data_IF_101582823881
#
_entry.id   IF_101582823881
#
_cell.length_a   1.000
_cell.length_b   1.000
_cell.length_c   1.000
_cell.angle_alpha   90.00
_cell.angle_beta   90.00
_cell.angle_gamma   90.00
#
_symmetry.space_group_name_H-M   'P 1'
#
loop_
_entity.id
_entity.type
_entity.pdbx_description
1 polymer ?
#
# COMPACT_ATOMS: atom_id res chain seq x y z
N UNK A 1 30.55 58.94 35.26
CA UNK A 1 29.24 59.05 34.53
C UNK A 1 29.60 58.29 32.88
N UNK A 2 30.38 58.77 31.99
CA UNK A 2 30.38 57.59 31.15
C UNK A 2 30.98 55.77 30.63
N UNK A 3 30.97 55.37 31.80
CA UNK A 3 31.87 54.48 31.83
C UNK A 3 30.57 53.19 32.01
N UNK A 4 29.38 54.20 32.68
CA UNK A 4 28.06 53.09 33.05
C UNK A 4 27.08 52.92 31.85
N UNK A 5 27.13 53.64 30.95
CA UNK A 5 26.09 53.45 29.85
C UNK A 5 27.01 52.66 29.11
N UNK A 6 28.22 52.36 28.96
CA UNK A 6 28.53 51.15 27.70
C UNK A 6 28.08 50.11 27.51
N UNK A 7 28.24 49.78 29.53
CA UNK A 7 28.47 48.36 29.80
C UNK A 7 26.59 48.02 29.80
N UNK A 8 25.44 48.97 29.95
CA UNK A 8 24.56 48.84 29.84
C UNK A 8 23.78 48.16 27.88
N UNK A 9 24.26 49.19 27.35
CA UNK A 9 23.90 49.29 26.01
C UNK A 9 24.99 47.51 25.51
N UNK A 10 25.82 47.15 25.83
CA UNK A 10 26.47 45.97 25.40
C UNK A 10 25.66 44.29 26.17
N UNK A 11 25.03 44.60 27.49
CA UNK A 11 24.04 43.47 27.70
C UNK A 11 22.14 43.61 26.81
N UNK A 12 21.91 44.91 26.69
CA UNK A 12 21.01 44.91 25.56
C UNK A 12 20.94 44.14 24.41
N UNK A 13 22.35 44.19 23.64
CA UNK A 13 22.59 43.74 22.50
C UNK A 13 23.13 42.63 22.70
N UNK A 14 23.83 41.88 23.99
CA UNK A 14 23.54 40.54 23.70
C UNK A 14 22.16 39.74 24.01
N UNK A 15 21.29 40.24 25.14
CA UNK A 15 19.80 39.77 24.93
C UNK A 15 19.28 39.56 23.93
N UNK A 16 19.37 40.51 23.09
CA UNK A 16 19.03 40.45 22.07
C UNK A 16 19.22 39.36 20.80
N UNK A 17 20.12 38.76 20.73
CA UNK A 17 21.43 37.86 20.29
C UNK A 17 20.77 36.75 20.92
N UNK A 18 20.31 35.88 22.01
CA UNK A 18 19.95 34.97 22.56
C UNK A 18 18.57 34.63 22.31
N UNK A 19 17.80 35.55 21.82
CA UNK A 19 16.52 35.18 21.71
C UNK A 19 15.93 34.46 20.28
N UNK A 20 16.52 34.38 19.67
CA UNK A 20 16.03 34.09 17.86
C UNK A 20 16.83 32.52 17.57
N UNK A 21 16.87 31.55 18.64
CA UNK A 21 16.78 30.52 18.22
C UNK A 21 15.82 30.30 18.73
N UNK A 22 14.52 30.26 17.96
CA UNK A 22 12.99 29.79 17.93
C UNK A 22 13.85 27.97 17.65
N UNK A 23 13.16 27.18 18.66
CA UNK A 23 13.48 25.49 18.04
C UNK A 23 12.69 25.38 16.79
N UNK A 24 13.53 25.29 15.63
CA UNK A 24 12.46 24.80 14.79
C UNK A 24 11.81 23.89 15.61
N UNK A 25 10.78 23.84 15.33
CA UNK A 25 9.42 22.68 15.95
C UNK A 25 10.16 21.96 15.17
N UNK A 26 11.15 20.71 15.30
CA UNK A 26 10.94 19.42 14.62
C UNK A 26 9.76 18.94 14.92
N UNK A 27 9.11 18.90 13.76
CA UNK A 27 8.06 19.05 12.78
C UNK A 27 8.64 17.31 13.03
N UNK A 28 8.09 15.82 14.03
CA UNK A 28 8.63 14.77 13.91
C UNK A 28 7.68 14.30 12.79
N UNK A 29 8.30 13.76 11.35
CA UNK A 29 7.93 13.62 10.56
C UNK A 29 7.76 11.96 11.53
N UNK A 30 6.48 11.86 11.13
CA UNK A 30 5.58 10.62 11.87
C UNK A 30 6.39 9.64 11.23
N UNK A 31 7.11 8.67 12.64
CA UNK A 31 7.84 7.42 11.28
C UNK A 31 7.23 6.79 10.90
N UNK A 32 7.10 6.48 9.63
CA UNK A 32 5.76 6.16 8.85
C UNK A 32 6.59 4.65 9.21
N UNK A 33 5.53 3.74 9.60
CA UNK A 33 5.51 1.96 10.25
C UNK A 33 4.94 1.68 9.62
N UNK A 34 5.72 1.15 8.31
CA UNK A 34 5.52 -0.53 7.46
C UNK A 34 4.94 -1.61 8.03
N UNK A 35 4.40 -2.37 7.72
CA UNK A 35 3.68 -3.34 7.35
C UNK A 35 4.80 -4.53 7.36
N UNK A 36 4.30 -5.34 7.49
CA UNK A 36 5.86 -6.63 8.18
C UNK A 36 6.50 -6.72 6.56
N UNK A 37 5.30 -7.13 6.08
CA UNK A 37 5.42 -7.47 4.69
C UNK A 37 6.12 -6.52 3.37
N UNK A 38 5.80 -5.16 3.54
CA UNK A 38 5.99 -4.16 3.06
C UNK A 38 7.62 -4.39 3.59
N UNK A 39 7.36 -4.47 5.07
CA UNK A 39 9.64 -4.29 5.53
C UNK A 39 10.23 -5.40 5.01
N UNK A 40 9.72 -6.18 4.30
CA UNK A 40 9.73 -7.41 3.59
C UNK A 40 10.39 -7.39 1.86
N UNK A 41 9.87 -6.24 2.02
CA UNK A 41 10.01 -6.19 0.46
C UNK A 41 11.33 -4.72 0.49
N UNK A 42 11.38 -3.72 1.26
CA UNK A 42 12.45 -3.10 1.66
C UNK A 42 13.69 -3.52 1.65
N UNK A 43 13.33 -4.75 2.51
CA UNK A 43 14.96 -5.66 2.51
C UNK A 43 15.18 -6.09 1.51
N UNK A 44 14.45 -6.48 0.65
CA UNK A 44 15.00 -7.09 -0.91
C UNK A 44 14.92 -5.67 -1.78
N UNK A 45 14.73 -4.82 -1.75
CA UNK A 45 15.07 -3.98 -2.32
C UNK A 45 16.50 -3.05 -2.20
N UNK A 46 16.59 -3.19 -1.19
CA UNK A 46 17.67 -2.31 -0.13
C UNK A 46 18.86 -3.44 -0.53
N UNK A 47 18.82 -4.49 -0.13
CA UNK A 47 19.78 -5.87 -0.70
C UNK A 47 20.17 -5.91 -2.43
N UNK A 48 18.71 -5.74 -3.33
CA UNK A 48 19.02 -6.29 -4.90
C UNK A 48 18.75 -4.73 -5.63
N UNK A 49 19.80 -3.78 -5.45
CA UNK A 49 19.39 -2.50 -6.54
C UNK A 49 18.76 -2.64 -7.55
N UNK A 50 19.20 -3.84 -8.25
CA UNK A 50 18.45 -3.60 -9.47
C UNK A 50 17.01 -4.30 -9.77
N UNK A 51 16.41 -5.14 -8.55
CA UNK A 51 15.00 -5.48 -8.63
C UNK A 51 14.45 -4.12 -8.23
N UNK A 52 15.15 -3.51 -7.59
CA UNK A 52 14.81 -1.64 -7.31
C UNK A 52 14.18 -1.27 -8.26
N UNK A 53 15.34 -0.70 -8.99
CA UNK A 53 15.43 -0.08 -10.42
C UNK A 53 14.25 -0.40 -11.43
N UNK A 54 14.07 -1.79 -11.64
CA UNK A 54 13.07 -2.65 -12.28
C UNK A 54 11.70 -2.60 -12.12
N UNK A 55 11.90 -2.37 -10.46
CA UNK A 55 10.07 -1.79 -10.07
C UNK A 55 9.75 -0.48 -10.46
N UNK A 56 10.74 0.70 -9.78
CA UNK A 56 10.33 2.01 -10.80
C UNK A 56 10.49 2.03 -11.87
N UNK A 57 10.50 1.31 -13.06
CA UNK A 57 10.74 0.98 -14.32
C UNK A 57 8.99 0.55 -14.48
N UNK A 58 8.85 -0.59 -13.73
CA UNK A 58 7.38 -1.14 -14.35
C UNK A 58 6.26 -0.11 -13.40
N UNK A 59 6.55 0.74 -12.78
CA UNK A 59 5.29 1.37 -12.05
C UNK A 59 5.33 2.73 -12.50
N UNK A 60 6.54 3.11 -13.42
CA UNK A 60 6.68 4.73 -14.86
C UNK A 60 5.87 3.88 -15.38
N UNK A 61 6.11 2.73 -16.28
CA UNK A 61 5.25 2.08 -17.70
C UNK A 61 3.53 2.01 -16.75
N UNK A 62 3.58 1.51 -15.83
CA UNK A 62 2.17 1.23 -15.66
C UNK A 62 1.33 2.92 -15.48
N UNK A 63 2.15 3.93 -14.56
CA UNK A 63 1.26 5.29 -15.16
C UNK A 63 1.21 5.68 -15.95
N UNK A 64 2.18 5.21 -17.18
CA UNK A 64 1.80 6.02 -18.28
C UNK A 64 0.58 5.94 -18.90
N UNK A 65 0.15 4.17 -18.78
CA UNK A 65 -0.55 3.75 -19.62
C UNK A 65 -1.87 4.27 -18.71
N UNK A 66 -1.90 4.03 -17.23
CA UNK A 66 -2.99 5.05 -16.63
C UNK A 66 -2.49 6.01 -15.37
N UNK A 67 -2.47 7.39 -15.79
CA UNK A 67 -2.02 8.54 -15.09
C UNK A 67 -2.65 9.04 -14.44
N UNK A 68 -3.95 8.37 -14.06
CA UNK A 68 -5.16 8.84 -13.52
C UNK A 68 -4.80 8.35 -11.69
N UNK A 69 -4.79 9.24 -11.36
CA UNK A 69 -4.34 9.01 -9.39
C UNK A 69 -5.63 8.43 -8.62
N UNK A 70 -6.38 8.57 -8.87
CA UNK A 70 -7.87 8.10 -8.00
C UNK A 70 -7.91 6.22 -8.52
N UNK A 71 -7.35 5.66 -10.17
CA UNK A 71 -7.84 4.36 -10.49
C UNK A 71 -6.08 3.57 -10.54
N UNK A 72 -5.06 4.31 -10.13
CA UNK A 72 -4.04 4.59 -10.43
C UNK A 72 -2.97 5.10 -9.20
N UNK A 73 -3.42 4.43 -7.86
CA UNK A 73 -2.73 5.54 -7.15
C UNK A 73 -0.98 5.42 -6.70
N UNK A 74 -0.65 4.23 -6.87
CA UNK A 74 1.24 3.99 -6.95
C UNK A 74 1.65 4.31 -8.30
N UNK A 75 2.14 5.50 -8.00
CA UNK A 75 2.60 5.98 -9.50
C UNK A 75 4.01 6.51 -8.91
N UNK A 76 4.72 6.08 -7.66
CA UNK A 76 6.10 6.07 -7.61
C UNK A 76 6.54 5.02 -6.14
N UNK A 77 7.89 4.70 -6.30
CA UNK A 77 8.41 3.67 -4.83
C UNK A 77 7.07 3.87 -3.75
N UNK A 78 7.07 5.57 -3.45
CA UNK A 78 6.68 5.52 -2.03
C UNK A 78 5.16 5.28 -2.24
N UNK A 79 4.13 5.69 -3.16
CA UNK A 79 3.12 5.65 -3.15
C UNK A 79 2.96 4.03 -3.20
N UNK A 80 3.74 3.20 -3.64
CA UNK A 80 3.79 1.52 -4.15
C UNK A 80 3.74 1.17 -2.96
N UNK A 81 4.90 1.56 -1.63
CA UNK A 81 4.91 1.07 -0.60
C UNK A 81 3.58 1.63 0.62
N UNK A 82 3.29 2.47 0.34
CA UNK A 82 2.04 2.62 1.04
C UNK A 82 0.56 1.94 0.78
N UNK A 83 0.58 1.90 -0.50
CA UNK A 83 -0.19 0.89 -1.83
C UNK A 83 -0.56 -0.40 -0.75
N UNK A 84 0.95 -1.10 -1.01
CA UNK A 84 1.39 -2.80 -0.40
C UNK A 84 1.25 -2.55 1.46
N UNK A 85 1.64 -1.56 2.23
CA UNK A 85 1.09 -1.05 3.50
C UNK A 85 -0.47 -1.64 3.24
N UNK A 86 -1.20 -0.72 2.94
CA UNK A 86 -3.04 -0.33 2.75
C UNK A 86 -3.43 -1.59 2.33
N UNK A 87 -3.57 -2.63 1.18
CA UNK A 87 -3.34 -3.75 0.90
C UNK A 87 -3.40 -4.97 1.51
N UNK A 88 -2.25 -5.12 1.96
CA UNK A 88 -1.70 -6.39 2.79
C UNK A 88 -3.27 -6.27 4.15
N UNK A 89 -4.31 -5.12 4.87
CA UNK A 89 -5.19 -5.54 5.60
C UNK A 89 -5.97 -4.90 5.16
N UNK A 90 -6.52 -4.87 3.60
CA UNK A 90 -7.61 -4.00 3.24
C UNK A 90 -8.24 -5.70 2.44
N UNK A 91 -9.98 -5.31 2.76
CA UNK A 91 -10.40 -6.06 1.95
C UNK A 91 -10.28 -6.33 0.38
N UNK A 92 -10.60 -7.20 -0.15
CA UNK A 92 -9.99 -6.80 -2.10
C UNK A 92 -11.39 -5.66 -2.55
N UNK A 93 -12.41 -5.58 -2.02
CA UNK A 93 -13.13 -4.01 -2.75
C UNK A 93 -12.70 -2.84 -2.22
N UNK A 94 -11.90 -2.73 -1.42
CA UNK A 94 -11.67 -1.40 -1.22
C UNK A 94 -10.53 -1.12 -0.74
N UNK A 95 -9.34 -1.95 -1.51
CA UNK A 95 -8.32 -1.97 -2.44
C UNK A 95 -8.44 -0.03 -2.66
N UNK A 96 -9.23 -0.51 -4.14
CA UNK A 96 -9.84 0.43 -4.95
C UNK A 96 -10.70 1.38 -4.47
N UNK A 97 -10.70 2.87 -4.80
CA UNK A 97 -11.92 3.57 -4.30
C UNK A 97 -12.93 3.32 -5.78
N UNK A 98 -13.78 2.37 -5.23
CA UNK A 98 -15.16 1.80 -5.91
C UNK A 98 -15.09 2.25 -7.34
N UNK A 99 -13.93 1.54 -7.99
CA UNK A 99 -13.83 1.29 -9.38
C UNK A 99 -15.24 0.89 -9.92
N UNK A 100 -15.80 0.34 -9.84
CA UNK A 100 -17.12 -0.14 -10.38
C UNK A 100 -18.64 -0.31 -9.46
N UNK A 101 -19.52 -0.26 -9.69
CA UNK A 101 -20.48 -0.25 -9.42
C UNK A 101 -21.32 -1.28 -8.63
N UNK A 102 -20.54 -2.68 -9.37
CA UNK A 102 -20.54 -3.83 -9.13
C UNK A 102 -19.35 -4.60 -7.96
N UNK A 103 -19.57 -5.34 -6.90
CA UNK A 103 -18.77 -5.98 -5.98
C UNK A 103 -17.74 -6.47 -6.16
N UNK A 104 -18.82 -7.49 -7.64
CA UNK A 104 -17.53 -8.38 -7.75
C UNK A 104 -16.90 -7.75 -8.57
N UNK A 105 -16.87 -6.75 -9.45
CA UNK A 105 -15.86 -5.82 -10.34
C UNK A 105 -14.74 -5.20 -9.65
N UNK A 106 -15.06 -4.87 -8.56
CA UNK A 106 -14.49 -4.15 -7.33
C UNK A 106 -13.35 -5.10 -6.53
N UNK A 107 -13.87 -5.93 -6.57
CA UNK A 107 -12.90 -7.33 -6.06
C UNK A 107 -11.69 -7.64 -7.24
N UNK A 108 -12.67 -7.72 -8.48
CA UNK A 108 -11.70 -7.93 -9.88
C UNK A 108 -10.81 -6.88 -9.80
N UNK A 109 -10.94 -5.48 -10.03
CA UNK A 109 -10.02 -4.54 -10.83
C UNK A 109 -8.93 -4.07 -9.43
N UNK A 110 -9.46 -4.29 -8.04
CA UNK A 110 -8.56 -4.37 -7.28
C UNK A 110 -7.38 -5.50 -7.05
N UNK A 111 -7.77 -7.20 -7.52
CA UNK A 111 -7.10 -7.71 -7.52
C UNK A 111 -5.77 -7.84 -8.89
N UNK A 112 -6.80 -7.02 -9.88
CA UNK A 112 -5.41 -7.06 -11.70
C UNK A 112 -5.01 -6.02 -10.72
N UNK A 113 -5.26 -5.18 -10.10
CA UNK A 113 -4.19 -3.49 -9.67
C UNK A 113 -3.03 -4.18 -9.25
N UNK A 114 -2.63 -4.67 -8.62
CA UNK A 114 -1.60 -5.34 -7.88
C UNK A 114 -0.67 -6.03 -8.79
N UNK A 115 -1.33 -6.74 -10.01
CA UNK A 115 -0.09 -7.14 -11.26
C UNK A 115 -0.25 -6.29 -12.19
N UNK A 116 -1.30 -5.25 -12.09
CA UNK A 116 -0.80 -4.06 -13.15
C UNK A 116 0.17 -3.18 -12.93
N UNK A 117 0.58 -3.06 -12.18
CA UNK A 117 1.70 -2.55 -11.27
C UNK A 117 3.06 -3.20 -11.67
N UNK A 118 3.04 -4.42 -11.55
CA UNK A 118 4.23 -5.31 -11.59
C UNK A 118 4.21 -6.05 -12.70
N UNK A 119 3.66 -6.53 -13.74
CA UNK A 119 3.58 -7.24 -14.87
C UNK A 119 4.10 -6.47 -15.84
N UNK A 120 4.51 -5.38 -15.94
CA UNK A 120 5.14 -4.21 -16.85
C UNK A 120 5.81 -5.01 -17.70
N UNK A 121 6.29 -5.28 -19.15
CA UNK A 121 7.57 -5.46 -19.89
C UNK A 121 8.70 -4.83 -19.50
N UNK A 122 9.74 -5.29 -19.40
CA UNK A 122 11.32 -5.17 -19.02
C UNK A 122 11.74 -5.44 -19.68
N UNK A 123 12.81 -4.40 -20.60
CA UNK A 123 13.63 -5.19 -21.97
C UNK A 123 14.78 -6.09 -21.14
N UNK A 124 15.61 -5.65 -19.72
CA UNK A 124 16.24 -6.01 -19.47
C UNK A 124 15.86 -7.87 -18.81
N UNK A 125 14.68 -7.94 -18.78
CA UNK A 125 14.08 -9.31 -18.64
C UNK A 125 13.89 -10.34 -19.33
N UNK A 126 14.29 -10.27 -21.02
CA UNK A 126 13.62 -10.67 -21.90
C UNK A 126 14.99 -11.86 -22.68
N UNK A 127 14.42 -12.83 -22.65
CA UNK A 127 15.51 -13.76 -22.95
C UNK A 127 16.14 -14.85 -21.90
N UNK A 128 15.09 -14.29 -20.97
CA UNK A 128 15.64 -15.22 -19.23
C UNK A 128 15.01 -16.33 -18.92
N UNK A 129 14.05 -16.81 -20.27
CA UNK A 129 12.86 -17.55 -20.09
C UNK A 129 11.97 -17.69 -19.29
N UNK A 130 11.63 -16.48 -18.76
CA UNK A 130 10.16 -16.20 -18.18
C UNK A 130 8.99 -16.14 -18.92
N UNK A 131 7.35 -16.44 -18.26
CA UNK A 131 6.77 -16.77 -18.77
C UNK A 131 6.32 -15.37 -19.59
N UNK A 132 7.15 -13.97 -19.21
CA UNK A 132 6.88 -12.77 -19.87
C UNK A 132 7.73 -12.07 -19.07
N UNK A 133 8.45 -11.09 -19.62
CA UNK A 133 9.48 -10.67 -19.42
C UNK A 133 9.09 -9.45 -18.54
N UNK A 134 8.86 -9.33 -17.38
CA UNK A 134 8.10 -8.72 -16.14
C UNK A 134 8.51 -8.81 -15.03
N UNK A 135 8.61 -8.14 -14.22
CA UNK A 135 9.11 -8.59 -12.87
C UNK A 135 8.24 -9.17 -11.61
N UNK A 136 6.89 -9.26 -12.45
CA UNK A 136 5.81 -10.51 -11.87
C UNK A 136 6.60 -11.79 -11.60
N UNK A 137 7.55 -12.61 -12.98
CA UNK A 137 7.93 -13.60 -12.75
C UNK A 137 9.45 -13.55 -12.55
N UNK A 138 10.07 -12.34 -12.22
CA UNK A 138 11.29 -12.73 -12.07
C UNK A 138 11.85 -12.79 -10.11
N UNK A 139 12.74 -13.99 -10.10
CA UNK A 139 13.37 -14.17 -8.44
C UNK A 139 14.25 -13.34 -8.25
N UNK A 140 14.16 -12.55 -7.15
CA UNK A 140 13.59 -13.27 -5.95
C UNK A 140 12.31 -12.16 -5.51
N UNK A 141 11.79 -11.18 -6.83
CA UNK A 141 10.82 -10.38 -6.54
C UNK A 141 9.38 -11.38 -6.44
N UNK A 142 9.59 -12.32 -7.38
CA UNK A 142 8.10 -13.35 -7.79
C UNK A 142 7.83 -14.05 -6.37
N UNK A 143 9.28 -14.48 -5.62
CA UNK A 143 8.85 -15.49 -4.13
C UNK A 143 8.02 -13.97 -3.57
N UNK A 144 8.69 -12.69 -3.38
CA UNK A 144 7.94 -12.10 -2.83
C UNK A 144 6.25 -12.03 -2.91
N UNK A 145 6.66 -11.56 -3.96
CA UNK A 145 4.44 -11.20 -4.36
C UNK A 145 3.65 -12.50 -4.13
N UNK A 146 4.43 -14.04 -3.80
CA UNK A 146 3.68 -15.59 -3.27
C UNK A 146 3.93 -15.20 -1.97
N UNK A 147 4.90 -14.33 -0.65
CA UNK A 147 4.63 -14.29 0.43
C UNK A 147 3.69 -12.80 0.98
N UNK A 148 3.69 -11.98 0.21
CA UNK A 148 2.17 -10.91 -0.52
C UNK A 148 1.09 -11.46 -0.22
N UNK A 149 0.73 -12.17 -1.29
CA UNK A 149 -0.39 -13.44 -1.63
C UNK A 149 -1.17 -14.13 -0.40
N UNK A 150 -0.11 -14.89 0.18
CA UNK A 150 -0.51 -15.58 1.55
C UNK A 150 -0.15 -15.05 2.80
N UNK A 151 0.25 -13.64 2.79
CA UNK A 151 0.25 -12.87 4.16
C UNK A 151 -0.83 -12.49 3.90
N UNK A 152 -1.51 -11.74 2.81
CA UNK A 152 -2.96 -11.13 2.52
C UNK A 152 -4.21 -12.06 3.02
N UNK A 153 -3.95 -13.21 2.49
CA UNK A 153 -4.16 -14.50 2.77
C UNK A 153 -4.89 -15.17 4.45
N UNK A 154 -3.64 -14.85 5.23
CA UNK A 154 -3.78 -14.72 6.61
C UNK A 154 -4.81 -13.92 7.17
N UNK A 155 -4.18 -12.41 6.43
CA UNK A 155 -5.29 -11.61 7.20
C UNK A 155 -6.63 -11.53 7.04
N UNK A 156 -7.40 -12.12 5.63
CA UNK A 156 -8.57 -12.26 4.95
C UNK A 156 -8.79 -13.96 5.79
N UNK A 157 -8.28 -14.23 6.82
CA UNK A 157 -8.65 -15.70 7.76
C UNK A 157 -9.08 -14.94 9.46
N UNK A 158 -8.82 -13.82 9.39
CA UNK A 158 -8.95 -13.30 10.88
C UNK A 158 -10.38 -12.78 11.06
N UNK A 159 -10.62 -12.58 12.25
CA UNK A 159 -11.90 -11.86 12.60
C UNK A 159 -12.39 -10.95 12.15
N UNK A 160 -11.32 -10.08 12.47
CA UNK A 160 -11.23 -8.50 11.99
C UNK A 160 -11.52 -7.91 10.46
N UNK A 161 -11.59 -9.40 9.99
CA UNK A 161 -11.71 -9.70 8.35
C UNK A 161 -13.06 -9.69 7.91
N UNK A 162 -14.02 -9.81 9.27
CA UNK A 162 -14.99 -9.86 8.72
C UNK A 162 -16.20 -9.24 9.57
N UNK A 163 -17.18 -8.47 8.74
CA UNK A 163 -17.50 -7.49 9.77
C UNK A 163 -19.17 -7.54 9.21
N UNK A 164 -20.10 -7.04 9.71
CA UNK A 164 -21.84 -6.48 9.38
C UNK A 164 -21.75 -5.75 8.31
N UNK A 165 -20.74 -4.51 8.33
CA UNK A 165 -20.74 -3.42 7.03
C UNK A 165 -20.22 -4.15 6.05
N UNK A 166 -19.29 -4.90 5.70
CA UNK A 166 -18.90 -5.79 5.16
C UNK A 166 -19.59 -7.05 4.51
N UNK A 167 -20.14 -7.87 5.19
CA UNK A 167 -21.47 -8.43 5.10
C UNK A 167 -22.17 -7.65 4.26
N UNK A 168 -23.27 -7.32 4.54
CA UNK A 168 -23.97 -5.93 4.34
C UNK A 168 -23.74 -5.45 2.61
N UNK A 169 -22.47 -5.13 2.71
CA UNK A 169 -22.32 -4.95 1.00
C UNK A 169 -22.73 -5.98 0.12
N UNK A 170 -21.96 -7.16 0.39
CA UNK A 170 -22.08 -8.81 -0.57
C UNK A 170 -23.80 -9.45 -0.37
N UNK A 171 -24.53 -9.02 0.94
CA UNK A 171 -26.05 -9.31 1.12
C UNK A 171 -26.75 -8.35 0.36
N UNK A 172 -26.30 -7.41 -0.05
CA UNK A 172 -27.48 -6.35 -1.02
C UNK A 172 -27.34 -6.52 -2.13
N UNK A 173 -26.34 -7.17 -2.88
CA UNK A 173 -25.88 -6.97 -4.26
C UNK A 173 -26.52 -8.88 -5.00
N UNK A 174 -27.40 -9.02 -5.04
CA UNK A 174 -28.20 -9.87 -5.82
C UNK A 174 -27.48 -11.34 -6.29
N UNK A 175 -26.51 -10.68 -7.03
CA UNK A 175 -25.39 -11.78 -7.70
C UNK A 175 -24.96 -12.51 -6.48
N UNK A 176 -24.67 -12.16 -5.44
CA UNK A 176 -24.22 -13.36 -4.16
C UNK A 176 -24.89 -14.19 -3.81
N UNK A 177 -26.21 -14.31 -4.22
CA UNK A 177 -27.50 -15.36 -3.83
C UNK A 177 -27.68 -15.04 -2.54
N UNK A 178 -27.15 -14.47 -1.62
CA UNK A 178 -27.28 -14.61 0.25
C UNK A 178 -28.42 -14.57 0.93
N UNK A 179 -29.85 -13.52 0.35
CA UNK A 179 -30.97 -13.63 0.47
C UNK A 179 -31.98 -14.31 -0.36
N UNK A 180 -31.26 -15.51 -1.31
CA UNK A 180 -32.30 -16.54 -1.55
C UNK A 180 -31.89 -17.59 -1.76
N UNK A 181 -31.13 -18.17 -0.32
CA UNK A 181 -30.76 -19.30 -0.13
C UNK A 181 -30.04 -20.52 -0.56
N UNK A 182 -29.05 -19.65 -1.61
CA UNK A 182 -27.92 -20.34 -2.11
C UNK A 182 -26.74 -21.23 -1.14
N UNK A 183 -26.38 -20.51 -0.03
CA UNK A 183 -25.77 -20.53 0.94
C UNK A 183 -26.03 -20.78 2.04
N UNK A 184 -25.54 -21.18 3.37
CA UNK A 184 -25.72 -21.62 4.53
C UNK A 184 -25.75 -20.74 5.60
N UNK A 185 -26.08 -20.45 6.58
CA UNK A 185 -26.38 -19.06 7.04
C UNK A 185 -25.13 -18.65 7.71
N UNK A 186 -25.25 -16.99 7.59
CA UNK A 186 -24.22 -16.24 7.53
C UNK A 186 -23.53 -16.31 8.70
N UNK A 187 -23.88 -16.58 9.61
CA UNK A 187 -23.30 -16.61 11.42
C UNK A 187 -22.63 -17.87 11.62
N UNK A 188 -22.16 -19.06 10.30
CA UNK A 188 -21.27 -19.69 9.89
C UNK A 188 -19.73 -18.95 9.73
N UNK A 189 -19.78 -18.14 8.65
CA UNK A 189 -18.97 -17.42 8.50
C UNK A 189 -18.57 -16.36 9.69
N UNK A 190 -16.71 -16.66 10.49
CA UNK A 190 -16.24 -15.35 11.07
C UNK A 190 -15.05 -15.09 10.28
N UNK A 191 -14.72 -15.14 9.38
CA UNK A 191 -13.44 -14.61 8.30
C UNK A 191 -14.14 -14.64 6.96
N UNK A 192 -13.44 -13.67 6.22
CA UNK A 192 -13.63 -13.49 4.79
C UNK A 192 -13.25 -14.71 4.29
N UNK A 193 -12.27 -15.18 4.08
CA UNK A 193 -12.03 -16.30 3.77
C UNK A 193 -13.36 -17.94 3.85
N UNK A 194 -13.35 -17.59 4.86
CA UNK A 194 -14.79 -18.65 5.27
C UNK A 194 -15.92 -18.31 4.39
N UNK A 195 -16.25 -16.53 4.56
CA UNK A 195 -17.34 -16.45 3.15
C UNK A 195 -17.31 -16.25 2.12
N UNK A 196 -15.95 -16.60 1.71
CA UNK A 196 -14.90 -16.31 0.07
C UNK A 196 -15.49 -17.90 -0.50
N UNK A 197 -14.59 -18.18 0.32
CA UNK A 197 -14.35 -20.37 0.21
C UNK A 197 -15.52 -20.99 -0.25
N UNK A 198 -16.92 -20.60 0.45
CA UNK A 198 -18.08 -20.99 0.83
C UNK A 198 -17.98 -22.97 0.59
N UNK A 199 -16.91 -23.51 1.69
CA UNK A 199 -16.82 -24.61 2.28
C UNK A 199 -18.48 -25.14 2.96
#
# INVERSE_FOLDING_TARGET
MKKTIYGMKLIIAMMILAGLILPINAFSAEEVRHEPIAIKLIELLDSEPKIKDMLIQSIEKAKAQNPDKITNRAQDYESYLKYIDEASKLFPQQILEKPSNLIRDQVLQSLCYFYFLVDQPLPELEGLGLFKPSLQYYEPFSKWTREFAVTWGDYLDTEESWNEKNFKQFENDPLFGLRVGWYESPSHWKTFNQFFAKY
#
